data_IF_941401508054
#
_entry.id   IF_941401508054
#
_cell.length_a   1.000
_cell.length_b   1.000
_cell.length_c   1.000
_cell.angle_alpha   90.00
_cell.angle_beta   90.00
_cell.angle_gamma   90.00
#
_symmetry.space_group_name_H-M   'P 1'
#
loop_
_entity.id
_entity.type
_entity.pdbx_description
1 polymer ?
#
# COMPACT_ATOMS: atom_id res chain seq x y z
N UNK A 1 -27.40 46.46 19.52
CA UNK A 1 -26.33 46.33 18.51
C UNK A 1 -24.87 46.41 19.67
N UNK A 2 -24.22 45.00 18.98
CA UNK A 2 -23.81 44.49 17.88
C UNK A 2 -23.21 42.84 18.62
N UNK A 3 -23.90 42.39 17.97
CA UNK A 3 -23.05 40.30 18.12
C UNK A 3 -21.84 40.85 17.48
N UNK A 4 -20.62 40.44 18.32
CA UNK A 4 -19.37 39.80 18.45
C UNK A 4 -19.50 38.08 19.22
N UNK A 5 -20.04 37.18 17.84
CA UNK A 5 -20.22 35.94 17.53
C UNK A 5 -18.82 35.99 16.69
N UNK A 6 -17.13 35.85 17.68
CA UNK A 6 -16.19 35.84 17.23
C UNK A 6 -15.92 34.38 16.89
N UNK A 7 -16.20 34.21 15.64
CA UNK A 7 -15.89 32.25 14.78
C UNK A 7 -14.70 31.98 15.02
N UNK A 8 -14.90 31.05 15.50
CA UNK A 8 -14.27 29.87 15.66
C UNK A 8 -13.72 29.11 14.27
N UNK A 9 -12.63 29.66 13.93
CA UNK A 9 -11.86 29.45 12.58
C UNK A 9 -10.59 28.77 12.84
N UNK A 10 -10.76 27.06 13.70
CA UNK A 10 -9.71 26.50 13.72
C UNK A 10 -9.60 25.74 12.48
N UNK A 11 -7.69 26.51 12.40
CA UNK A 11 -6.98 26.02 10.85
C UNK A 11 -6.90 24.31 11.90
N UNK A 12 -7.67 23.35 11.37
CA UNK A 12 -6.66 22.14 12.13
C UNK A 12 -6.09 21.60 10.84
N UNK A 13 -5.12 21.61 10.58
CA UNK A 13 -3.69 21.28 9.65
C UNK A 13 -4.72 19.50 9.72
N UNK A 14 -4.72 19.85 8.19
CA UNK A 14 -4.67 18.38 7.82
C UNK A 14 -3.75 17.22 7.77
N UNK A 15 -3.69 16.00 8.67
CA UNK A 15 -2.60 15.53 8.80
C UNK A 15 -2.39 14.80 7.26
N UNK A 16 -0.70 15.24 7.27
CA UNK A 16 -0.43 14.56 6.00
C UNK A 16 -0.75 15.15 4.31
N UNK A 17 -0.13 16.32 4.38
CA UNK A 17 -0.44 16.66 2.71
C UNK A 17 0.55 15.46 1.78
N UNK A 18 -0.38 15.42 0.80
CA UNK A 18 0.17 14.64 0.03
C UNK A 18 1.48 15.71 -0.45
N UNK A 19 3.04 15.59 -0.61
CA UNK A 19 3.84 16.13 -1.49
C UNK A 19 4.29 15.58 -2.80
N UNK A 20 4.77 16.71 -3.71
CA UNK A 20 5.51 16.67 -4.84
C UNK A 20 7.13 16.25 -4.53
N UNK A 21 7.86 14.93 -4.60
CA UNK A 21 8.65 14.75 -4.60
C UNK A 21 9.84 13.91 -5.65
N UNK A 22 11.10 13.54 -5.14
CA UNK A 22 11.47 12.42 -6.24
C UNK A 22 12.72 12.20 -5.65
N UNK A 23 13.48 11.22 -5.47
CA UNK A 23 14.85 11.09 -5.29
C UNK A 23 15.20 9.83 -4.23
N UNK A 24 16.13 10.07 -3.36
CA UNK A 24 16.19 8.84 -1.83
C UNK A 24 15.31 9.09 -0.99
N UNK A 25 14.43 8.21 -0.50
CA UNK A 25 13.62 8.49 0.88
C UNK A 25 13.98 7.52 1.52
N UNK A 26 13.89 7.61 3.12
CA UNK A 26 14.77 6.60 4.13
C UNK A 26 13.73 6.83 5.13
N UNK A 27 13.25 5.44 5.17
CA UNK A 27 12.40 5.34 6.21
C UNK A 27 13.01 4.66 7.44
N UNK A 28 13.45 5.47 8.74
CA UNK A 28 14.42 5.13 9.87
C UNK A 28 13.11 4.41 10.82
N UNK A 29 12.06 4.87 11.45
CA UNK A 29 10.98 4.07 11.39
C UNK A 29 10.93 2.85 11.65
N UNK A 30 10.64 2.51 10.21
CA UNK A 30 10.38 1.16 9.34
C UNK A 30 11.50 0.45 8.48
N UNK A 31 12.63 0.76 8.73
CA UNK A 31 14.16 0.55 7.98
C UNK A 31 13.90 -0.26 7.00
N UNK A 32 12.98 0.99 5.94
CA UNK A 32 13.92 0.62 4.04
C UNK A 32 13.92 2.49 3.85
N UNK A 33 14.23 1.88 2.49
CA UNK A 33 15.09 2.89 1.35
C UNK A 33 14.09 3.08 0.53
N UNK A 34 13.61 3.86 -0.38
CA UNK A 34 13.34 3.92 -1.64
C UNK A 34 13.90 4.78 -2.84
N UNK A 35 13.49 4.49 -3.82
CA UNK A 35 14.25 5.90 -4.67
C UNK A 35 12.71 6.14 -5.49
N UNK A 36 12.26 7.39 -5.03
CA UNK A 36 11.25 8.05 -5.57
C UNK A 36 11.08 8.75 -7.60
N UNK A 37 10.96 8.19 -8.04
CA UNK A 37 10.70 8.91 -9.41
C UNK A 37 10.52 10.18 -9.39
N UNK A 38 11.00 11.27 -10.28
CA UNK A 38 10.80 12.55 -10.04
C UNK A 38 9.21 12.92 -10.48
N UNK A 39 8.99 13.83 -9.60
CA UNK A 39 7.82 14.40 -10.11
C UNK A 39 6.62 13.62 -9.63
N UNK A 40 6.76 12.44 -8.66
CA UNK A 40 5.62 11.49 -7.99
C UNK A 40 5.11 12.15 -7.27
N UNK A 41 3.77 12.41 -6.70
CA UNK A 41 3.52 12.80 -5.28
C UNK A 41 3.45 11.43 -3.91
N UNK A 42 3.82 12.05 -2.78
CA UNK A 42 4.10 11.15 -1.82
C UNK A 42 2.69 11.33 -0.74
N UNK A 43 2.75 10.27 0.01
CA UNK A 43 1.54 10.17 1.39
C UNK A 43 2.25 9.50 2.23
N UNK A 44 2.71 9.79 3.10
CA UNK A 44 3.70 9.38 4.45
C UNK A 44 2.67 9.37 5.42
N UNK A 45 2.76 8.59 5.99
CA UNK A 45 1.84 7.92 7.43
C UNK A 45 2.55 7.28 8.43
N UNK A 46 1.88 6.82 9.14
CA UNK A 46 2.24 6.44 10.69
C UNK A 46 2.17 4.43 10.72
N UNK A 47 1.66 4.33 9.37
CA UNK A 47 1.21 3.02 8.63
C UNK A 47 1.44 2.76 7.67
N UNK A 48 2.14 3.58 6.67
CA UNK A 48 2.34 3.16 5.57
C UNK A 48 2.83 4.83 4.62
N UNK A 49 4.11 4.07 3.56
CA UNK A 49 4.21 5.36 2.46
C UNK A 49 3.33 4.62 1.41
N UNK A 50 2.56 6.02 0.43
CA UNK A 50 2.20 5.65 -0.46
C UNK A 50 2.80 7.14 -1.40
N UNK A 51 3.23 6.15 -2.67
CA UNK A 51 4.00 7.52 -3.27
C UNK A 51 3.13 6.99 -4.66
N UNK A 52 2.86 7.61 -6.10
CA UNK A 52 1.87 7.61 -6.70
C UNK A 52 3.03 8.97 -7.96
N UNK A 53 2.50 8.23 -9.38
CA UNK A 53 2.79 9.20 -10.81
C UNK A 53 1.38 9.77 -11.05
N UNK A 54 0.49 8.94 -11.38
CA UNK A 54 -0.69 9.59 -12.00
C UNK A 54 -1.77 9.54 -11.46
N UNK A 55 -1.98 8.91 -9.94
CA UNK A 55 -3.16 8.98 -8.92
C UNK A 55 -3.13 7.87 -8.00
N UNK A 56 -3.07 7.75 -6.88
CA UNK A 56 -3.37 6.27 -5.97
C UNK A 56 -4.03 5.28 -5.94
N UNK A 57 -5.06 5.49 -7.46
CA UNK A 57 -5.74 4.88 -7.98
C UNK A 57 -5.55 3.77 -9.60
N UNK A 58 -4.61 4.43 -9.87
CA UNK A 58 -3.97 4.30 -11.85
C UNK A 58 -2.61 4.09 -11.83
N UNK A 59 -1.34 4.43 -11.11
CA UNK A 59 -0.64 4.17 -10.25
C UNK A 59 0.56 4.44 -9.34
N UNK A 60 0.53 3.34 -8.38
CA UNK A 60 1.58 3.73 -6.80
C UNK A 60 2.39 2.65 -6.90
N UNK A 61 2.78 2.64 -5.77
CA UNK A 61 3.71 1.91 -4.59
C UNK A 61 3.37 2.07 -2.95
N UNK A 62 2.82 1.10 -2.37
CA UNK A 62 2.03 1.45 -1.18
C UNK A 62 3.23 0.38 -0.37
N UNK A 63 4.17 0.92 0.35
CA UNK A 63 4.95 0.28 1.55
C UNK A 63 3.98 0.35 2.57
N UNK A 64 4.08 -0.67 3.32
CA UNK A 64 3.37 -0.93 4.66
C UNK A 64 3.56 -1.79 5.69
N UNK A 65 3.97 -1.82 6.72
CA UNK A 65 4.06 -2.98 8.33
C UNK A 65 2.73 -3.36 8.42
N UNK A 66 2.47 -4.41 8.97
CA UNK A 66 1.36 -5.14 9.34
C UNK A 66 1.34 -6.20 10.37
N UNK A 67 0.83 -5.98 11.90
CA UNK A 67 0.73 -6.85 12.71
C UNK A 67 1.05 -8.36 12.11
N UNK A 68 1.86 -9.42 12.32
CA UNK A 68 1.76 -10.61 11.75
C UNK A 68 0.46 -11.60 11.58
N UNK A 69 -0.15 -11.12 12.80
CA UNK A 69 -1.00 -12.55 13.67
C UNK A 69 -2.31 -11.70 12.88
N UNK A 70 -2.91 -10.27 12.47
CA UNK A 70 -3.76 -9.95 12.36
C UNK A 70 -4.55 -9.81 10.83
N UNK A 71 -5.89 -10.34 10.59
CA UNK A 71 -6.38 -11.19 9.67
C UNK A 71 -6.75 -9.95 8.64
N UNK A 72 -6.26 -10.64 7.02
CA UNK A 72 -6.69 -9.64 6.20
C UNK A 72 -8.24 -9.43 6.16
N UNK A 73 -8.68 -8.14 5.16
CA UNK A 73 -9.82 -7.64 5.26
C UNK A 73 -10.82 -8.15 4.46
N UNK A 74 -10.47 -9.22 3.59
CA UNK A 74 -11.41 -9.76 2.68
C UNK A 74 -11.36 -11.15 2.90
N UNK A 75 -10.36 -11.52 3.52
CA UNK A 75 -10.20 -13.09 3.74
C UNK A 75 -9.66 -13.42 5.28
N UNK A 76 -10.62 -14.14 6.11
CA UNK A 76 -10.01 -14.56 7.51
C UNK A 76 -8.72 -15.25 8.02
N UNK A 77 -7.58 -15.45 6.41
CA UNK A 77 -6.45 -15.52 6.82
C UNK A 77 -5.64 -14.44 7.32
N UNK A 78 -4.45 -15.10 7.62
CA UNK A 78 -3.28 -14.38 8.22
C UNK A 78 -1.80 -15.20 7.84
N UNK A 79 -0.83 -13.81 8.16
CA UNK A 79 0.62 -14.29 8.29
C UNK A 79 0.97 -15.60 9.44
N UNK A 80 1.42 -15.98 9.54
CA UNK A 80 2.10 -17.29 10.46
C UNK A 80 4.05 -16.56 10.48
N UNK A 81 4.63 -16.90 11.77
CA UNK A 81 6.47 -16.45 11.36
C UNK A 81 6.59 -18.20 11.24
N UNK A 82 5.76 -19.59 11.21
CA UNK A 82 6.39 -20.62 10.34
C UNK A 82 6.18 -20.72 8.80
N UNK A 83 5.57 -19.42 8.22
CA UNK A 83 4.85 -19.93 7.23
C UNK A 83 6.04 -19.54 5.92
N UNK A 84 6.17 -20.88 5.04
CA UNK A 84 7.15 -20.68 4.03
C UNK A 84 6.98 -19.22 3.27
N UNK A 85 7.43 -18.67 2.09
CA UNK A 85 7.16 -17.44 1.52
C UNK A 85 6.12 -17.65 0.66
N UNK A 86 6.04 -19.18 -0.04
CA UNK A 86 5.17 -19.35 -1.05
C UNK A 86 3.51 -19.32 -0.12
N UNK A 87 3.90 -20.07 1.05
CA UNK A 87 2.11 -19.94 2.03
C UNK A 87 2.15 -18.88 2.41
N UNK A 88 2.93 -17.98 2.61
CA UNK A 88 2.90 -16.54 2.36
C UNK A 88 2.22 -15.81 1.54
N UNK A 89 2.95 -16.35 0.19
CA UNK A 89 1.94 -15.18 -1.26
C UNK A 89 0.63 -16.36 -1.36
N UNK A 90 0.21 -17.34 -0.77
CA UNK A 90 -1.41 -18.04 -1.12
C UNK A 90 -2.11 -17.58 0.01
N UNK A 91 -1.80 -16.83 0.91
CA UNK A 91 -2.57 -16.10 1.70
C UNK A 91 -2.81 -14.47 0.88
N UNK A 92 -1.81 -13.68 0.62
CA UNK A 92 -2.00 -12.42 -0.30
C UNK A 92 -3.11 -12.87 -1.61
N UNK A 93 -2.94 -14.02 -2.12
CA UNK A 93 -3.86 -14.08 -3.35
C UNK A 93 -4.97 -14.70 -2.66
N UNK A 94 -5.64 -15.42 -1.78
CA UNK A 94 -6.75 -15.23 -1.04
C UNK A 94 -7.25 -14.03 -0.66
N UNK A 95 -6.57 -13.22 -0.19
CA UNK A 95 -7.02 -11.92 -0.12
C UNK A 95 -7.74 -10.79 -1.33
N UNK A 96 -7.12 -10.85 -2.39
CA UNK A 96 -7.24 -10.51 -3.75
C UNK A 96 -8.26 -10.91 -4.36
N UNK A 97 -8.17 -12.26 -4.24
CA UNK A 97 -9.46 -13.24 -5.04
C UNK A 97 -10.74 -13.18 -3.91
N UNK A 98 -10.54 -12.57 -2.80
CA UNK A 98 -11.74 -13.31 -1.73
C UNK A 98 -12.21 -11.32 -2.42
N UNK A 99 -11.68 -10.50 -2.72
CA UNK A 99 -11.75 -9.03 -3.08
C UNK A 99 -13.32 -8.80 -3.85
N UNK A 100 -14.50 -8.28 -3.87
CA UNK A 100 -15.16 -8.47 -4.89
C UNK A 100 -15.09 -7.67 -5.93
N UNK A 101 -14.08 -6.80 -5.75
CA UNK A 101 -13.90 -5.27 -7.20
C UNK A 101 -12.76 -6.11 -7.60
N UNK A 102 -12.43 -6.90 -7.30
CA UNK A 102 -11.07 -7.80 -8.03
C UNK A 102 -11.80 -8.76 -9.35
N UNK A 103 -11.60 -8.29 -10.71
CA UNK A 103 -12.42 -9.07 -11.80
C UNK A 103 -11.51 -9.79 -13.27
N UNK A 104 -11.11 -10.71 -12.77
CA UNK A 104 -10.33 -11.64 -13.90
C UNK A 104 -9.00 -11.28 -13.51
N UNK A 105 -8.50 -11.93 -12.17
CA UNK A 105 -7.42 -12.26 -11.91
C UNK A 105 -6.55 -12.76 -12.22
N UNK A 106 -5.43 -12.73 -12.80
CA UNK A 106 -4.39 -13.41 -13.23
C UNK A 106 -3.12 -13.32 -12.50
N UNK A 107 -2.49 -14.49 -12.22
CA UNK A 107 -0.87 -14.37 -11.61
C UNK A 107 0.04 -14.45 -12.99
N UNK A 108 0.80 -14.16 -13.14
CA UNK A 108 2.03 -14.05 -14.24
C UNK A 108 2.76 -14.13 -13.48
N UNK A 109 3.32 -14.07 -12.57
CA UNK A 109 4.71 -14.55 -11.71
C UNK A 109 4.57 -15.03 -10.23
N UNK A 110 4.85 -16.17 -9.70
CA UNK A 110 4.51 -16.26 -8.32
C UNK A 110 5.84 -17.51 -7.76
N UNK A 111 7.25 -16.45 -6.92
CA UNK A 111 8.16 -16.84 -6.57
C UNK A 111 8.92 -16.51 -5.50
N UNK A 112 9.51 -17.86 -4.79
CA UNK A 112 10.24 -17.15 -3.49
C UNK A 112 11.65 -16.28 -4.14
N UNK A 113 11.66 -15.24 -2.99
CA UNK A 113 12.48 -14.08 -3.11
C UNK A 113 13.21 -14.25 -2.04
N UNK A 114 14.61 -13.43 -1.96
CA UNK A 114 15.18 -12.89 -1.15
C UNK A 114 15.59 -11.73 -1.00
N UNK A 115 14.40 -10.68 0.18
CA UNK A 115 14.52 -9.18 0.32
C UNK A 115 15.49 -8.97 1.22
N UNK A 116 16.49 -8.23 1.29
CA UNK A 116 17.65 -7.77 1.99
C UNK A 116 18.14 -8.69 2.61
N UNK A 117 18.43 -10.22 1.93
CA UNK A 117 18.78 -11.56 3.25
C UNK A 117 18.12 -11.79 3.62
N UNK A 118 16.22 -11.37 3.56
CA UNK A 118 15.34 -12.25 4.47
C UNK A 118 14.74 -13.06 3.21
N UNK A 119 13.79 -14.37 3.45
CA UNK A 119 13.20 -15.11 2.52
C UNK A 119 11.71 -14.14 2.59
N UNK A 120 11.72 -14.41 1.44
CA UNK A 120 10.07 -13.18 1.18
C UNK A 120 9.63 -13.91 -0.31
N UNK A 121 8.69 -13.48 -1.01
CA UNK A 121 8.37 -14.33 -2.37
C UNK A 121 8.13 -12.79 -3.41
N UNK A 122 8.07 -12.59 -4.45
CA UNK A 122 7.41 -11.45 -5.38
C UNK A 122 6.25 -12.31 -6.26
N UNK A 123 5.57 -11.73 -6.35
CA UNK A 123 4.46 -11.75 -7.23
C UNK A 123 3.78 -10.56 -8.25
N UNK A 124 3.53 -10.92 -9.67
CA UNK A 124 3.04 -10.40 -10.47
C UNK A 124 1.61 -11.09 -11.25
N UNK A 125 0.74 -10.24 -11.01
CA UNK A 125 -0.57 -10.16 -11.55
C UNK A 125 -1.10 -9.12 -11.88
N UNK A 126 -2.30 -8.94 -12.65
CA UNK A 126 -2.77 -8.46 -13.32
C UNK A 126 -4.43 -8.73 -13.36
N UNK A 127 -5.05 -7.83 -12.94
CA UNK A 127 -6.96 -7.94 -12.81
C UNK A 127 -7.40 -6.56 -13.71
N UNK A 128 -8.98 -6.69 -13.59
CA UNK A 128 -9.83 -5.48 -13.83
C UNK A 128 -10.40 -5.13 -12.42
N UNK A 129 -10.56 -3.42 -12.37
CA UNK A 129 -11.26 -3.66 -11.22
C UNK A 129 -12.46 -3.17 -11.55
N UNK A 130 -13.87 -3.05 -11.10
CA UNK A 130 -15.32 -2.79 -11.35
C UNK A 130 -15.45 -1.80 -12.51
N UNK A 131 -14.85 -0.91 -12.76
CA UNK A 131 -14.91 -0.04 -13.96
C UNK A 131 -14.44 -0.69 -15.02
N UNK A 132 -13.80 -1.95 -14.93
CA UNK A 132 -13.24 -2.56 -16.34
C UNK A 132 -12.02 -2.41 -16.80
N UNK A 133 -11.53 -1.26 -15.94
CA UNK A 133 -9.61 -0.97 -16.11
C UNK A 133 -8.84 -2.22 -15.87
N UNK A 134 -8.01 -2.41 -16.67
CA UNK A 134 -7.19 -3.60 -16.61
C UNK A 134 -5.89 -2.84 -15.84
N UNK A 135 -5.69 -3.56 -14.70
CA UNK A 135 -4.53 -2.96 -13.68
C UNK A 135 -3.52 -4.21 -14.44
N UNK A 136 -1.92 -3.53 -14.32
CA UNK A 136 -0.87 -3.97 -14.78
C UNK A 136 0.03 -3.96 -13.99
#
# INVERSE_FOLDING_TARGET
>A
MKKFLLIFLLFIPACAPWIKTGGSYESLPHNFYVNIPQGWMMLDTDRYLLISGDGPFLQYVLIQDRPIDMPFRNTKKKFNRLMLPQEAADVVIDEITSDRSVLNFEIIENAPTRINGHDGFRMVFTYKNRDGLKLK
#
